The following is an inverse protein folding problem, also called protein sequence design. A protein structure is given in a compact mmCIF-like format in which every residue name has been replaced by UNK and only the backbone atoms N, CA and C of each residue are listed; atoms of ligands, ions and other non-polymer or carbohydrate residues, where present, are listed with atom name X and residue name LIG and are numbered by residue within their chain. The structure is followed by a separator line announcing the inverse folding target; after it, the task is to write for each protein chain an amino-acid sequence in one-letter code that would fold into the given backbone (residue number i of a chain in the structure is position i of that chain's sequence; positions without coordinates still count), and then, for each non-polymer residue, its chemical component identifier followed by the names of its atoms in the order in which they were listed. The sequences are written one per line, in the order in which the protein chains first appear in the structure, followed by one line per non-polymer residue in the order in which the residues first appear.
data_IF_631336421529
#
_entry.id   IF_631336421529
#
_cell.length_a   1.000
_cell.length_b   1.000
_cell.length_c   1.000
_cell.angle_alpha   90.00
_cell.angle_beta   90.00
_cell.angle_gamma   90.00
#
_symmetry.space_group_name_H-M   'P 1'
#
loop_
_entity.id
_entity.type
_entity.pdbx_description
1 polymer ?
#
# COMPACT_ATOMS: atom_id res chain seq x y z
N UNK A 1 -11.62 19.76 0.43
CA UNK A 1 -10.93 19.00 -0.46
C UNK A 1 -10.29 17.64 -0.26
N UNK A 2 -11.01 16.36 -0.54
CA UNK A 2 -10.31 15.57 -0.16
C UNK A 2 -9.53 14.76 -1.15
N UNK A 3 -8.13 13.66 -0.23
CA UNK A 3 -7.41 12.95 -1.16
C UNK A 3 -7.83 11.98 -1.54
N UNK A 4 -7.76 11.70 -2.47
CA UNK A 4 -7.66 10.24 -2.81
C UNK A 4 -6.53 9.18 -2.86
N UNK A 5 -5.85 8.47 -2.27
CA UNK A 5 -4.97 7.77 -2.28
C UNK A 5 -5.08 5.71 -1.92
N UNK A 6 -4.42 5.28 -2.80
CA UNK A 6 -4.73 4.04 -3.23
C UNK A 6 -3.24 3.04 -2.91
N UNK A 7 -3.71 1.68 -3.36
CA UNK A 7 -2.75 0.83 -3.06
C UNK A 7 -3.20 -0.05 -4.23
N UNK A 8 -2.05 -0.72 -5.38
CA UNK A 8 -2.24 -1.50 -6.20
C UNK A 8 -0.88 -2.26 -6.52
N UNK A 9 -1.36 -3.40 -6.11
CA UNK A 9 0.29 -4.51 -6.96
C UNK A 9 -1.00 -4.90 -8.16
N UNK A 10 0.46 -4.53 -9.15
CA UNK A 10 -0.03 -4.43 -10.36
C UNK A 10 0.71 -5.61 -11.05
N UNK A 11 1.25 -7.03 -10.31
CA UNK A 11 1.84 -8.20 -11.08
C UNK A 11 3.06 -7.80 -11.89
N UNK A 12 2.73 -7.19 -12.94
CA UNK A 12 3.30 -6.98 -13.88
C UNK A 12 3.49 -5.72 -14.69
N UNK A 13 4.51 -4.55 -14.69
CA UNK A 13 4.68 -3.28 -15.65
C UNK A 13 5.57 -3.36 -16.82
N UNK A 14 6.25 -4.52 -17.36
CA UNK A 14 6.96 -4.90 -18.33
C UNK A 14 6.29 -4.91 -19.62
N UNK A 15 5.33 -5.60 -19.55
CA UNK A 15 4.63 -5.28 -20.78
C UNK A 15 4.16 -3.68 -21.33
N UNK A 16 4.25 -3.62 -23.06
CA UNK A 16 4.68 -3.21 -23.93
C UNK A 16 2.96 -2.22 -23.54
N UNK A 17 2.43 -0.59 -23.23
CA UNK A 17 1.57 -0.37 -23.06
C UNK A 17 0.10 -0.72 -21.24
N UNK A 18 0.96 -1.35 -20.54
CA UNK A 18 0.21 -1.91 -19.03
C UNK A 18 0.44 -0.19 -18.68
N UNK A 19 1.83 0.23 -18.76
CA UNK A 19 1.80 1.68 -17.91
C UNK A 19 0.26 2.96 -18.09
N UNK A 20 0.41 2.87 -19.07
CA UNK A 20 -1.24 3.64 -20.15
C UNK A 20 -2.23 3.43 -19.61
N UNK A 21 -2.38 2.01 -19.75
CA UNK A 21 -3.54 1.13 -19.27
C UNK A 21 -3.74 1.44 -17.53
N UNK A 22 -2.88 1.48 -17.06
CA UNK A 22 -2.81 1.47 -15.31
C UNK A 22 -3.24 3.27 -15.03
N UNK A 23 -2.57 3.92 -16.14
CA UNK A 23 -2.72 5.51 -15.65
C UNK A 23 -4.40 6.51 -15.94
N UNK A 24 -4.77 4.97 -17.32
CA UNK A 24 -6.43 5.81 -17.35
C UNK A 24 -6.65 5.42 -16.43
N UNK A 25 -6.88 3.84 -15.69
CA UNK A 25 -7.93 3.50 -14.65
C UNK A 25 -7.83 4.49 -13.42
N UNK A 26 -6.11 4.67 -12.88
CA UNK A 26 -6.45 5.57 -11.88
C UNK A 26 -6.73 6.87 -12.11
N UNK A 27 -6.46 7.83 -13.05
CA UNK A 27 -7.66 8.47 -13.64
C UNK A 27 -9.10 8.57 -13.73
N UNK A 28 -9.63 7.61 -14.03
CA UNK A 28 -11.15 7.13 -14.16
C UNK A 28 -11.63 7.57 -13.03
N UNK A 29 -10.99 6.25 -11.85
CA UNK A 29 -11.63 6.08 -10.72
C UNK A 29 -10.90 7.41 -9.65
N UNK A 30 -10.63 8.55 -10.66
CA UNK A 30 -10.50 9.63 -9.25
C UNK A 30 -9.47 9.69 -8.38
N UNK A 31 -8.02 8.48 -8.63
CA UNK A 31 -7.22 8.64 -8.16
C UNK A 31 -6.06 9.83 -8.16
N UNK A 32 -5.45 9.81 -6.89
CA UNK A 32 -4.59 11.10 -7.21
C UNK A 32 -3.04 10.76 -6.49
N UNK A 33 -3.04 9.74 -5.63
CA UNK A 33 -1.93 9.16 -5.43
C UNK A 33 -2.13 7.55 -5.19
N UNK A 34 -1.00 7.02 -6.26
CA UNK A 34 -1.46 5.39 -5.74
C UNK A 34 -0.18 4.54 -5.74
N UNK A 35 0.18 4.23 -4.98
CA UNK A 35 1.31 3.00 -4.61
C UNK A 35 1.38 1.98 -5.18
N UNK A 36 2.26 1.60 -5.74
CA UNK A 36 2.12 0.43 -6.90
C UNK A 36 3.50 -0.24 -6.52
N UNK A 37 2.74 -1.95 -6.28
CA UNK A 37 4.19 -3.11 -6.33
C UNK A 37 4.26 -3.79 -7.37
N UNK A 38 4.71 -4.84 -7.29
CA UNK A 38 4.91 -5.52 -8.72
C UNK A 38 5.32 -5.16 -9.83
N UNK A 39 6.35 -3.76 -9.73
CA UNK A 39 6.52 -3.09 -11.13
C UNK A 39 7.45 -3.65 -12.13
N UNK A 40 8.31 -4.68 -11.91
CA UNK A 40 8.99 -5.54 -11.67
C UNK A 40 10.11 -5.27 -12.80
N UNK A 41 10.49 -3.62 -12.60
CA UNK A 41 11.43 -2.73 -13.45
C UNK A 41 12.97 -2.91 -12.76
N UNK A 42 14.01 -2.59 -13.36
CA UNK A 42 15.23 -2.26 -12.98
C UNK A 42 15.54 -1.02 -12.39
N UNK A 43 16.14 -0.76 -11.68
CA UNK A 43 16.71 0.49 -11.16
C UNK A 43 15.34 1.37 -10.63
N UNK A 44 16.31 2.24 -9.43
CA UNK A 44 15.66 3.95 -9.14
C UNK A 44 15.18 4.87 -10.20
N UNK A 45 14.35 5.26 -10.79
CA UNK A 45 13.74 6.32 -11.83
C UNK A 45 12.67 7.07 -10.94
N UNK A 46 12.30 7.75 -11.86
CA UNK A 46 11.34 8.72 -12.01
C UNK A 46 10.85 8.83 -13.30
N UNK A 47 9.86 8.49 -13.83
CA UNK A 47 8.99 8.94 -15.64
C UNK A 47 8.27 9.65 -15.25
N UNK A 48 7.86 10.66 -15.83
CA UNK A 48 7.32 11.96 -15.65
C UNK A 48 6.50 12.16 -17.46
N UNK A 49 5.08 11.88 -17.35
CA UNK A 49 3.96 11.60 -18.48
C UNK A 49 3.24 13.20 -18.56
N UNK A 50 2.82 13.45 -19.28
CA UNK A 50 1.71 14.60 -19.40
C UNK A 50 0.36 14.23 -18.59
N UNK A 51 -0.33 13.14 -18.07
CA UNK A 51 -1.39 12.87 -16.96
C UNK A 51 -0.77 13.02 -15.36
N UNK A 52 1.01 11.79 -15.52
CA UNK A 52 0.98 10.87 -14.31
C UNK A 52 2.44 11.18 -14.67
N UNK A 53 3.32 11.14 -13.33
CA UNK A 53 4.37 10.74 -13.16
C UNK A 53 4.04 9.70 -12.31
N UNK A 54 5.49 8.60 -12.59
CA UNK A 54 6.12 7.31 -11.53
C UNK A 54 7.41 7.20 -11.21
N UNK A 55 7.08 7.57 -9.80
CA UNK A 55 8.35 7.27 -9.18
C UNK A 55 8.78 5.54 -8.82
N UNK A 56 9.20 5.19 -9.16
CA UNK A 56 10.07 4.02 -8.52
C UNK A 56 11.28 3.39 -7.80
N UNK A 57 11.34 1.76 -7.27
CA UNK A 57 12.53 1.15 -6.58
C UNK A 57 12.10 0.24 -7.20
N UNK A 58 13.07 -0.09 -8.29
CA UNK A 58 13.42 -1.66 -8.80
C UNK A 58 14.69 -2.28 -8.23
N UNK A 59 14.92 -3.61 -8.71
CA UNK A 59 16.02 -4.63 -8.09
C UNK A 59 17.03 -3.97 -9.33
N UNK A 60 18.26 -4.07 -8.99
CA UNK A 60 19.59 -3.18 -9.42
C UNK A 60 19.79 -4.43 -10.69
N UNK A 61 20.00 -5.65 -9.95
CA UNK A 61 21.01 -7.16 -10.62
C UNK A 61 20.00 -7.31 -11.35
N UNK A 62 18.57 -7.83 -11.07
CA UNK A 62 17.65 -8.76 -12.08
C UNK A 62 16.58 -7.76 -12.52
N UNK A 63 15.58 -8.01 -13.75
CA UNK A 63 14.35 -7.86 -13.76
C UNK A 63 13.33 -8.76 -13.66
N UNK A 64 12.15 -8.45 -13.27
CA UNK A 64 11.04 -9.74 -13.55
C UNK A 64 10.86 -9.90 -12.03
N UNK A 65 11.35 -9.48 -11.24
CA UNK A 65 11.09 -9.61 -9.77
C UNK A 65 10.79 -8.23 -9.04
N UNK A 66 10.03 -8.25 -8.03
CA UNK A 66 9.62 -6.90 -6.58
C UNK A 66 9.67 -5.68 -7.95
N UNK A 67 10.01 -4.92 -6.70
CA UNK A 67 9.33 -3.23 -7.67
C UNK A 67 8.25 -2.56 -6.76
N UNK A 68 8.95 -1.34 -6.52
CA UNK A 68 7.56 -0.37 -5.82
C UNK A 68 7.61 0.65 -6.12
N UNK A 69 6.57 1.40 -6.05
CA UNK A 69 6.53 2.98 -6.50
C UNK A 69 5.85 3.87 -5.84
N UNK A 70 5.29 4.70 -6.45
CA UNK A 70 4.07 5.58 -6.62
C UNK A 70 3.45 6.30 -7.93
N UNK A 71 2.69 6.18 -8.55
CA UNK A 71 1.95 7.12 -9.47
C UNK A 71 1.21 8.04 -8.54
N UNK A 72 1.57 9.02 -9.24
CA UNK A 72 1.50 10.90 -8.94
C UNK A 72 0.85 11.44 -10.07
N UNK A 73 -0.49 12.02 -9.72
CA UNK A 73 -1.02 12.78 -11.20
C UNK A 73 -0.40 13.80 -10.88
N UNK A 74 -0.29 14.93 -12.52
CA UNK A 74 0.02 15.79 -12.95
C UNK A 74 -0.01 16.90 -11.67
N UNK A 75 -1.37 17.01 -11.13
CA UNK A 75 -2.04 18.12 -9.93
C UNK A 75 -1.23 17.53 -9.07
N UNK A 76 -0.84 16.40 -8.44
CA UNK A 76 -0.29 16.45 -6.82
C UNK A 76 1.70 16.21 -7.05
N UNK A 77 2.12 16.37 -8.33
CA UNK A 77 3.21 16.77 -8.67
C UNK A 77 3.96 17.45 -8.15
N UNK A 78 3.47 18.81 -8.04
CA UNK A 78 3.93 20.07 -7.44
C UNK A 78 3.94 19.91 -5.78
N UNK A 79 2.54 19.32 -5.40
CA UNK A 79 2.84 19.12 -3.89
C UNK A 79 3.70 17.77 -3.39
N UNK A 80 4.14 17.51 -4.32
CA UNK A 80 5.78 16.01 -3.72
C UNK A 80 6.61 16.96 -3.17
N UNK A 81 7.36 16.77 -1.72
CA UNK A 81 8.05 17.11 -1.19
C UNK A 81 9.89 16.08 -1.41
N UNK A 82 9.14 14.71 -1.39
CA UNK A 82 10.12 13.81 -1.65
C UNK A 82 9.81 12.63 -1.94
N UNK A 83 10.68 12.01 -2.39
CA UNK A 83 10.50 10.47 -2.53
C UNK A 83 11.63 9.97 -2.55
N UNK A 84 11.67 8.88 -1.40
CA UNK A 84 12.72 7.64 -0.88
C UNK A 84 12.38 6.43 -1.12
N UNK A 85 13.26 5.77 -2.04
CA UNK A 85 13.39 4.23 -2.13
C UNK A 85 13.91 4.01 -0.94
N UNK A 86 13.81 2.94 -0.09
CA UNK A 86 14.40 2.10 0.27
C UNK A 86 14.92 1.17 -0.15
N UNK A 87 14.08 -0.13 -0.38
CA UNK A 87 14.33 -1.09 -0.84
C UNK A 87 13.47 -1.43 -2.22
N UNK A 88 13.66 -2.68 -2.89
CA UNK A 88 12.84 -3.20 -3.57
C UNK A 88 11.63 -3.74 -2.90
N UNK A 89 11.02 -3.31 -1.65
CA UNK A 89 10.02 -3.66 -1.77
C UNK A 89 9.39 -2.44 0.06
N UNK A 90 10.34 -1.63 0.38
CA UNK A 90 9.66 -0.20 0.90
C UNK A 90 10.42 1.13 -0.09
N UNK A 91 9.06 2.46 -0.40
CA UNK A 91 9.11 3.14 -0.17
C UNK A 91 8.47 3.99 -0.02
N UNK A 92 8.90 5.22 0.79
CA UNK A 92 8.30 6.93 0.71
C UNK A 92 8.05 8.12 0.01
N UNK A 93 6.92 8.49 0.12
CA UNK A 93 6.34 9.60 -0.80
C UNK A 93 6.16 10.84 0.13
N UNK A 94 6.35 12.09 0.54
CA UNK A 94 5.88 12.95 1.40
C UNK A 94 5.55 13.77 0.12
N UNK A 95 4.16 14.15 0.59
CA UNK A 95 3.40 15.18 0.23
C UNK A 95 2.74 16.77 0.75
N UNK A 96 2.95 17.19 0.12
CA UNK A 96 2.36 18.80 1.50
C UNK A 96 0.95 18.85 1.14
N UNK A 97 0.25 18.21 2.36
CA UNK A 97 -1.16 18.88 2.90
C UNK A 97 -1.30 20.11 3.20
N UNK A 98 -3.09 20.74 3.34
CA UNK A 98 -3.02 21.61 3.95
C UNK A 98 -2.74 22.33 4.88
N UNK A 99 -2.49 21.40 6.03
CA UNK A 99 -2.52 21.57 7.43
C UNK A 99 -1.37 20.82 7.99
N UNK A 100 -0.88 19.61 7.45
CA UNK A 100 0.34 18.94 8.02
C UNK A 100 0.34 18.32 6.42
N UNK A 101 1.84 17.41 6.47
CA UNK A 101 2.76 16.39 5.12
C UNK A 101 1.85 15.65 5.59
N UNK A 102 1.78 14.76 4.58
CA UNK A 102 1.60 13.46 4.25
C UNK A 102 2.57 12.64 4.13
N UNK A 103 3.08 11.66 5.12
CA UNK A 103 4.26 10.40 4.86
C UNK A 103 3.29 9.48 4.34
N UNK A 104 3.51 8.84 3.02
CA UNK A 104 3.49 7.88 2.40
C UNK A 104 4.24 6.70 2.23
N UNK A 105 4.01 5.79 3.23
CA UNK A 105 4.69 4.33 3.05
C UNK A 105 4.10 3.65 2.49
N UNK A 106 4.93 2.63 1.35
CA UNK A 106 4.52 2.17 0.15
C UNK A 106 5.52 0.44 0.29
N UNK A 107 4.88 -0.54 0.88
CA UNK A 107 5.19 -1.79 1.19
C UNK A 107 4.32 -2.92 0.22
N UNK A 108 5.41 -3.95 0.56
CA UNK A 108 5.52 -5.48 -0.01
C UNK A 108 5.87 -6.30 0.55
N UNK A 109 5.03 -6.46 1.70
CA UNK A 109 5.87 -7.58 2.43
C UNK A 109 5.73 -9.18 2.17
N UNK A 110 7.15 -9.71 2.66
CA UNK A 110 7.01 -11.03 2.28
C UNK A 110 5.67 -11.80 2.33
N UNK A 111 5.66 -12.91 1.08
CA UNK A 111 4.94 -13.45 1.71
C UNK A 111 4.79 -14.86 2.60
N UNK A 112 3.83 -15.17 2.87
CA UNK A 112 3.34 -16.54 4.18
C UNK A 112 4.24 -17.82 3.54
N UNK A 113 5.18 -18.45 4.29
CA UNK A 113 5.85 -19.26 4.17
C UNK A 113 7.42 -19.02 3.89
N UNK A 114 7.75 -17.76 3.85
CA UNK A 114 9.03 -16.68 3.52
C UNK A 114 9.79 -17.16 4.83
N UNK A 115 10.94 -17.55 5.26
CA UNK A 115 12.02 -17.56 6.08
C UNK A 115 11.52 -16.42 7.29
N UNK A 116 11.89 -16.68 8.45
CA UNK A 116 11.28 -15.98 9.68
C UNK A 116 12.37 -14.87 9.61
N UNK A 117 13.77 -14.91 9.82
CA UNK A 117 14.80 -13.73 9.72
C UNK A 117 14.82 -13.27 8.47
N UNK A 118 14.26 -13.54 7.19
CA UNK A 118 13.65 -12.43 6.12
C UNK A 118 12.04 -11.42 6.43
N UNK A 119 11.54 -12.10 6.90
CA UNK A 119 10.07 -11.44 7.64
C UNK A 119 11.02 -10.52 8.40
N UNK A 120 11.18 -10.39 9.32
CA UNK A 120 11.98 -10.03 10.92
C UNK A 120 12.49 -8.42 10.09
N UNK A 121 13.80 -9.07 8.90
CA UNK A 121 14.81 -8.31 8.41
C UNK A 121 13.62 -7.31 7.89
N UNK A 122 12.42 -7.40 7.37
CA UNK A 122 11.75 -6.11 6.32
C UNK A 122 10.97 -5.54 7.38
N UNK A 123 10.32 -6.19 8.59
CA UNK A 123 9.72 -5.12 10.07
C UNK A 123 10.59 -4.35 10.78
N UNK A 124 11.88 -4.81 10.79
CA UNK A 124 12.97 -3.96 11.22
C UNK A 124 13.44 -2.78 9.98
N UNK A 125 13.41 -3.26 9.11
CA UNK A 125 13.68 -1.79 7.82
C UNK A 125 12.59 -0.92 7.90
N UNK A 126 11.23 -1.70 8.24
CA UNK A 126 9.72 -0.80 8.24
C UNK A 126 9.55 0.04 9.30
N UNK A 127 10.22 -0.37 10.36
CA UNK A 127 10.35 0.36 11.59
C UNK A 127 11.45 1.44 11.58
N UNK A 128 12.68 1.37 11.12
CA UNK A 128 13.55 2.04 10.65
C UNK A 128 13.10 3.16 9.70
N UNK A 129 12.65 3.12 8.61
CA UNK A 129 11.77 3.87 8.21
C UNK A 129 10.75 4.99 8.48
N UNK A 130 9.86 4.47 9.24
CA UNK A 130 8.88 5.11 10.39
C UNK A 130 9.56 5.98 11.53
N UNK A 131 10.60 5.50 12.31
CA UNK A 131 11.03 6.18 13.17
C UNK A 131 11.85 7.56 12.57
N UNK A 132 12.46 7.02 11.15
CA UNK A 132 12.93 8.59 10.48
C UNK A 132 11.98 9.37 10.05
N UNK A 133 10.35 9.28 9.76
CA UNK A 133 9.50 9.84 9.29
C UNK A 133 9.44 11.11 10.53
N UNK A 134 9.34 11.96 9.89
CA UNK A 134 8.83 13.98 10.94
C UNK A 134 7.60 13.45 12.10
N UNK A 135 8.20 13.30 13.11
CA UNK A 135 7.03 13.32 14.13
C UNK A 135 5.50 14.09 13.67
N UNK A 136 5.72 14.73 12.92
CA UNK A 136 4.13 15.53 12.81
C UNK A 136 3.61 15.39 11.20
N UNK A 137 4.08 14.67 10.51
CA UNK A 137 3.80 14.15 9.59
C UNK A 137 2.73 13.21 9.51
N UNK A 138 1.30 13.14 9.09
CA UNK A 138 0.10 12.31 9.19
C UNK A 138 0.92 10.88 8.07
N UNK A 139 1.56 10.15 9.00
CA UNK A 139 2.01 8.75 8.75
C UNK A 139 0.70 7.45 7.83
N UNK A 140 0.86 7.35 6.74
CA UNK A 140 0.14 6.36 6.34
C UNK A 140 0.86 5.09 5.48
N UNK A 141 1.07 3.93 6.22
CA UNK A 141 1.72 3.22 5.54
C UNK A 141 0.54 2.26 4.76
N UNK A 142 0.83 2.07 3.47
CA UNK A 142 -0.33 1.02 2.54
C UNK A 142 0.69 0.19 1.75
N UNK A 143 0.21 -0.52 1.11
CA UNK A 143 0.52 -1.94 0.25
C UNK A 143 0.15 -2.74 0.62
N UNK A 144 0.65 -4.13 -0.20
CA UNK A 144 0.37 -5.53 -0.31
C UNK A 144 1.16 -5.89 1.12
N UNK A 145 0.67 -6.46 2.06
CA UNK A 145 0.88 -7.45 3.28
C UNK A 145 0.72 -8.48 3.33
N UNK A 146 0.38 -9.12 2.18
CA UNK A 146 0.45 -10.38 1.92
C UNK A 146 -0.24 -11.04 3.77
N UNK A 147 -1.00 -10.58 4.29
CA UNK A 147 -1.63 -10.69 5.49
C UNK A 147 -2.89 -10.58 5.71
N UNK A 148 -3.54 -11.53 6.01
CA UNK A 148 -5.15 -11.81 6.23
C UNK A 148 -5.34 -11.84 7.59
N UNK A 149 -6.47 -9.95 8.03
CA UNK A 149 -6.48 -10.13 9.00
C UNK A 149 -7.95 -10.50 9.72
N UNK A 150 -7.94 -11.23 10.57
CA UNK A 150 -9.64 -11.55 11.47
C UNK A 150 -10.56 -10.85 11.74
N UNK A 151 -11.33 -11.08 12.88
CA UNK A 151 -12.10 -10.24 13.32
C UNK A 151 -11.97 -10.85 14.86
N UNK A 152 -10.93 -11.60 15.46
CA UNK A 152 -10.36 -11.46 16.86
C UNK A 152 -10.72 -10.26 17.75
N UNK A 153 -11.41 -10.58 18.86
CA UNK A 153 -11.70 -9.34 19.87
C UNK A 153 -10.53 -8.70 20.25
N UNK A 154 -9.47 -9.29 20.69
CA UNK A 154 -8.21 -8.82 20.68
C UNK A 154 -7.42 -7.92 19.99
N UNK A 155 -8.04 -7.71 18.45
CA UNK A 155 -7.32 -7.02 17.73
C UNK A 155 -8.43 -6.21 16.85
N UNK A 156 -9.97 -6.15 17.55
CA UNK A 156 -10.90 -4.97 16.77
C UNK A 156 -10.73 -3.24 17.26
N UNK A 157 -9.27 -3.11 17.85
CA UNK A 157 -9.27 -2.02 18.21
C UNK A 157 -8.34 -1.55 17.43
N UNK A 158 -7.55 -2.50 16.33
CA UNK A 158 -6.31 -2.01 15.59
C UNK A 158 -6.81 -2.74 14.22
N UNK A 159 -7.67 -3.55 14.01
CA UNK A 159 -8.01 -3.86 12.50
C UNK A 159 -9.74 -3.24 12.15
N UNK A 160 -10.63 -3.40 13.00
CA UNK A 160 -11.93 -2.77 13.43
C UNK A 160 -12.55 -4.54 13.24
N UNK A 161 -13.84 -4.88 12.97
CA UNK A 161 -15.11 -5.71 12.88
C UNK A 161 -15.33 -6.40 11.15
N UNK A 162 -14.92 -5.59 10.47
CA UNK A 162 -15.17 -5.51 9.00
C UNK A 162 -14.10 -6.30 7.99
N UNK A 163 -13.56 -6.77 8.75
CA UNK A 163 -12.92 -7.72 7.55
C UNK A 163 -13.39 -8.60 6.80
N UNK A 164 -12.74 -9.32 5.74
CA UNK A 164 -13.37 -10.62 5.05
C UNK A 164 -13.03 -11.73 5.85
N UNK A 165 -11.71 -11.94 6.17
CA UNK A 165 -11.71 -12.98 7.01
C UNK A 165 -12.06 -13.06 8.87
N UNK A 166 -12.00 -14.62 9.09
CA UNK A 166 -12.51 -14.42 10.29
C UNK A 166 -11.77 -14.48 11.40
N UNK A 167 -10.09 -15.25 11.02
CA UNK A 167 -9.11 -15.53 11.84
C UNK A 167 -7.94 -14.87 10.92
N UNK A 168 -7.27 -14.65 11.66
CA UNK A 168 -5.60 -13.97 11.64
C UNK A 168 -4.27 -14.32 11.03
N UNK A 169 -3.94 -14.77 10.46
CA UNK A 169 -2.88 -15.58 9.83
C UNK A 169 -1.39 -14.78 10.02
N UNK A 170 -0.36 -15.65 10.24
CA UNK A 170 1.03 -15.39 10.84
C UNK A 170 1.59 -14.16 10.07
N UNK A 171 1.40 -13.47 8.64
CA UNK A 171 1.87 -12.19 8.59
C UNK A 171 0.67 -10.88 8.98
N UNK A 172 -0.49 -11.81 8.97
CA UNK A 172 -1.59 -10.17 10.12
C UNK A 172 -0.77 -10.31 11.63
N UNK A 173 -0.61 -11.45 11.94
CA UNK A 173 -0.06 -11.47 13.26
C UNK A 173 1.29 -10.15 13.93
N UNK A 174 1.99 -10.29 12.53
CA UNK A 174 2.86 -9.48 12.30
C UNK A 174 2.77 -7.95 12.20
N UNK A 175 1.82 -7.94 11.49
CA UNK A 175 0.76 -6.50 11.01
C UNK A 175 0.17 -6.19 12.50
N UNK A 176 -0.37 -6.94 12.99
CA UNK A 176 -0.93 -6.33 14.56
C UNK A 176 0.27 -5.94 15.36
N UNK A 177 1.23 -6.60 15.70
CA UNK A 177 2.40 -6.14 16.50
C UNK A 177 2.85 -5.07 15.57
N UNK A 178 3.07 -4.51 14.78
CA UNK A 178 3.86 -3.54 13.99
C UNK A 178 2.64 -2.67 14.13
N UNK A 179 1.44 -2.84 13.83
CA UNK A 179 0.28 -1.35 14.17
C UNK A 179 0.42 -1.31 15.68
N UNK A 180 -0.05 -1.70 16.71
CA UNK A 180 0.38 -1.74 18.24
C UNK A 180 1.65 -1.32 17.93
N UNK A 181 2.56 -1.33 18.32
CA UNK A 181 3.83 -0.62 18.32
C UNK A 181 3.91 0.88 17.92
N UNK A 182 3.42 1.39 16.59
CA UNK A 182 3.67 2.42 15.88
C UNK A 182 2.17 2.92 16.26
N UNK A 183 1.43 2.94 16.93
CA UNK A 183 0.21 3.26 17.09
C UNK A 183 -0.87 3.80 15.64
N UNK A 184 -0.35 2.82 14.87
CA UNK A 184 -1.67 2.61 13.98
C UNK A 184 -2.99 1.61 14.16
N UNK A 185 -3.64 2.47 13.33
CA UNK A 185 -4.74 1.32 12.89
C UNK A 185 -4.80 1.07 11.41
N UNK A 186 -5.25 -0.21 10.91
CA UNK A 186 -5.84 -0.80 10.14
C UNK A 186 -6.89 -0.52 9.48
N UNK A 187 -7.30 0.83 8.62
CA UNK A 187 -8.58 1.41 8.09
C UNK A 187 -9.47 0.69 6.65
N UNK A 188 -8.38 -0.08 6.36
CA UNK A 188 -8.76 -1.20 5.13
C UNK A 188 -10.27 -1.97 5.87
N UNK A 189 -10.11 -2.24 6.94
CA UNK A 189 -10.82 -3.31 7.40
C UNK A 189 -11.92 -3.32 8.20
N UNK A 190 -11.63 -1.41 8.70
CA UNK A 190 -12.44 -0.42 9.59
C UNK A 190 -13.75 -0.42 9.24
N UNK A 191 -14.20 -0.32 7.91
CA UNK A 191 -15.55 0.43 7.42
C UNK A 191 -16.68 -1.00 6.74
N UNK A 192 -17.84 -0.57 7.35
CA UNK A 192 -18.16 -2.05 6.79
C UNK A 192 -18.61 -1.96 5.46
N UNK A 193 -18.62 -2.71 5.00
CA UNK A 193 -19.05 -3.41 3.15
C UNK A 193 -19.39 -4.98 3.05
N UNK A 194 -19.95 -4.69 1.93
CA UNK A 194 -20.52 -6.37 0.80
C UNK A 194 -18.85 -6.88 0.93
N UNK A 195 -19.47 -8.50 1.21
CA UNK A 195 -17.87 -9.41 1.42
C UNK A 195 -17.27 -9.09 -0.10
N UNK A 196 -18.57 -8.89 -1.05
CA UNK A 196 -17.76 -8.59 -2.35
C UNK A 196 -17.01 -7.55 -2.71
N UNK A 197 -17.15 -6.63 -1.95
CA UNK A 197 -16.46 -5.19 -1.76
C UNK A 197 -14.89 -5.27 -0.98
N UNK A 198 -14.48 -6.63 -0.67
CA UNK A 198 -13.81 -6.74 0.87
C UNK A 198 -12.58 -7.07 -0.08
N UNK A 199 -12.50 -7.87 -0.82
CA UNK A 199 -11.41 -9.03 -1.68
C UNK A 199 -10.46 -8.14 -2.48
N UNK A 200 -9.53 -7.87 -2.51
CA UNK A 200 -8.15 -7.37 -3.03
C UNK A 200 -7.72 -8.19 -4.19
N UNK A 201 -7.37 -9.65 -3.82
CA UNK A 201 -7.03 -10.89 -4.40
C UNK A 201 -7.57 -11.77 -5.03
N UNK A 202 -7.60 -12.14 -5.89
CA UNK A 202 -8.11 -13.24 -6.31
C UNK A 202 -7.71 -14.43 -6.46
N UNK A 203 -7.99 -15.85 -5.70
CA UNK A 203 -7.71 -16.77 -5.50
C UNK A 203 -7.75 -17.80 -7.30
N UNK A 204 -6.65 -18.14 -7.71
CA UNK A 204 -6.39 -18.93 -9.78
C UNK A 204 -7.31 -19.68 -9.50
N UNK A 205 -7.27 -20.52 -8.37
CA UNK A 205 -7.71 -21.85 -9.05
C UNK A 205 -9.72 -21.61 -8.39
N UNK A 206 -9.99 -20.62 -7.12
CA UNK A 206 -11.01 -20.94 -6.42
C UNK A 206 -11.98 -19.10 -6.95
N UNK A 207 -13.52 -19.34 -6.89
CA UNK A 207 -13.45 -17.96 -7.36
C UNK A 207 -13.57 -17.11 -6.03
N UNK A 208 -12.85 -17.68 -4.74
CA UNK A 208 -12.70 -16.57 -3.47
C UNK A 208 -11.67 -15.73 -3.91
N UNK A 209 -11.74 -15.21 -2.90
CA UNK A 209 -11.24 -13.60 -2.73
C UNK A 209 -10.11 -13.77 -1.69
N UNK A 210 -9.11 -13.02 -1.06
CA UNK A 210 -8.65 -12.63 -0.08
C UNK A 210 -8.66 -11.46 -0.21
N UNK A 211 -8.56 -10.30 1.31
CA UNK A 211 -8.18 -9.30 1.48
C UNK A 211 -6.79 -9.12 2.32
N UNK A 212 -5.61 -8.59 1.25
CA UNK A 212 -4.34 -8.71 1.74
C UNK A 212 -3.80 -7.61 1.26
N UNK A 213 -4.38 -6.50 0.83
CA UNK A 213 -3.70 -5.11 0.81
C UNK A 213 -4.60 -4.20 1.80
N UNK A 214 -3.68 -3.61 2.56
CA UNK A 214 -4.17 -2.81 3.98
C UNK A 214 -3.48 -1.49 3.73
N UNK A 215 -4.55 -0.70 4.21
CA UNK A 215 -3.55 0.73 4.84
C UNK A 215 -3.89 1.30 6.17
N UNK A 216 -2.73 0.97 6.82
CA UNK A 216 -2.35 1.86 7.85
C UNK A 216 -2.18 3.20 8.21
N UNK A 217 -2.75 3.71 9.65
CA UNK A 217 -2.72 5.20 9.84
C UNK A 217 -2.58 5.17 10.97
N UNK A 218 -1.90 6.30 11.19
CA UNK A 218 -1.62 6.70 12.82
C UNK A 218 -3.28 7.31 13.21
N UNK A 219 -2.53 6.54 14.53
CA UNK A 219 -4.14 6.45 14.93
C UNK A 219 -4.92 8.28 15.80
N UNK A 220 -4.17 8.64 15.67
CA UNK A 220 -4.56 10.56 15.76
C UNK A 220 -5.32 11.10 14.70
N UNK A 221 -4.68 10.14 13.15
CA UNK A 221 -5.24 10.69 12.20
C UNK A 221 -6.32 10.21 11.55
N UNK A 222 -6.96 9.49 12.50
CA UNK A 222 -8.18 8.11 11.96
C UNK A 222 -9.45 8.70 10.92
N UNK A 223 -10.37 9.99 12.47
CA UNK A 223 -10.76 10.52 11.88
C UNK A 223 -10.78 11.26 10.53
N UNK A 224 -9.65 11.62 10.53
CA UNK A 224 -9.53 12.47 8.46
C UNK A 224 -9.55 11.14 7.72
N UNK A 225 -9.82 9.87 7.89
CA UNK A 225 -10.09 9.20 6.82
C UNK A 225 -11.86 8.85 6.82
N UNK A 226 -12.56 9.23 5.61
CA UNK A 226 -13.87 9.70 4.89
C UNK A 226 -14.03 8.14 4.63
N UNK A 227 -13.37 7.51 4.17
CA UNK A 227 -13.89 6.79 3.74
C UNK A 227 -12.44 5.33 3.23
N UNK A 228 -13.04 4.17 3.14
CA UNK A 228 -12.10 2.72 2.42
C UNK A 228 -12.68 2.13 1.62
N UNK A 229 -12.44 1.73 0.19
CA UNK A 229 -13.37 0.73 -0.62
C UNK A 229 -11.99 0.47 -1.48
N UNK A 230 -12.35 -1.43 -1.97
CA UNK A 230 -11.76 -1.96 -2.88
C UNK A 230 -12.02 -1.45 -4.31
N UNK A 231 -11.86 -1.48 -5.41
CA UNK A 231 -12.37 -1.50 -6.56
C UNK A 231 -12.01 -2.79 -7.27
N UNK A 232 -12.83 -3.41 -8.09
CA UNK A 232 -13.20 -4.44 -8.66
C UNK A 232 -13.00 -4.25 -10.17
N UNK A 233 -12.27 -5.18 -10.87
CA UNK A 233 -11.88 -4.89 -12.40
C UNK A 233 -11.26 -4.14 -13.22
N UNK A 234 -10.39 -3.58 -11.92
CA UNK A 234 -9.33 -2.73 -12.24
C UNK A 234 -8.14 -3.86 -11.65
N UNK A 235 -8.30 -4.62 -13.03
CA UNK A 235 -7.03 -5.70 -13.97
C UNK A 235 -6.20 -5.29 -15.02
N UNK A 236 -4.88 -4.94 -14.64
CA UNK A 236 -3.83 -4.66 -15.58
C UNK A 236 -3.37 -5.80 -16.07
N UNK A 237 -3.64 -7.39 -16.13
CA UNK A 237 -3.79 -8.14 -16.85
C UNK A 237 -4.20 -8.52 -18.27
#
# INVERSE_FOLDING_TARGET
MVLNIGTWNVRTLLQAGAMNGIADEIMKKGMEIVAIQEIRWKNKRAINKAKISIYYSGKYDRQGECGIGFIVTRQMREAMLAFTPVSERICTLRVKGKFRNISLVNVYAPTEGTEEVAVDGFYDELQSVCDKIWKHDMIKVLGDYNAKLGKEEVYVKLFGRNSLHEETNNNGLRVAQFAAANNLRVMSTYFPRKGIHKGTWKIRVTNNFNQIDHILVSRRWTTEVENVHTFRGANSD
#
